data_IF_977232186321
#
_entry.id   IF_977232186321
#
_cell.length_a   1.000
_cell.length_b   1.000
_cell.length_c   1.000
_cell.angle_alpha   90.00
_cell.angle_beta   90.00
_cell.angle_gamma   90.00
#
_symmetry.space_group_name_H-M   'P 1'
#
loop_
_entity.id
_entity.type
_entity.pdbx_description
1 polymer ?
#
# COMPACT_ATOMS: atom_id res chain seq x y z
N UNK A 1 15.90 25.01 10.20
CA UNK A 1 14.78 25.25 9.89
C UNK A 1 14.07 24.34 9.59
N UNK A 2 13.03 23.68 11.34
CA UNK A 2 12.24 22.58 10.91
C UNK A 2 11.48 22.99 12.07
N UNK A 3 10.69 23.50 12.27
CA UNK A 3 10.05 23.83 13.23
C UNK A 3 8.64 24.37 12.83
N UNK A 4 8.21 24.13 11.53
CA UNK A 4 6.48 24.90 10.65
C UNK A 4 6.10 23.61 10.86
N UNK A 5 6.15 22.35 10.70
CA UNK A 5 5.36 21.92 10.35
C UNK A 5 4.39 20.87 11.47
N UNK A 6 4.98 21.40 12.88
CA UNK A 6 4.20 21.05 14.29
C UNK A 6 2.90 21.35 14.54
N UNK A 7 2.47 22.57 14.05
CA UNK A 7 1.67 23.18 14.13
C UNK A 7 0.31 23.42 13.74
N UNK A 8 0.28 22.44 12.43
CA UNK A 8 -0.92 22.03 11.69
C UNK A 8 -2.12 21.34 12.72
N UNK A 9 -2.90 21.82 12.61
CA UNK A 9 -4.39 21.10 14.05
C UNK A 9 -4.50 20.01 13.38
N UNK A 10 -5.02 19.00 14.35
CA UNK A 10 -5.20 17.76 14.38
C UNK A 10 -6.05 17.09 12.80
N UNK A 11 -7.29 17.70 12.50
CA UNK A 11 -7.98 17.43 11.78
C UNK A 11 -7.47 18.27 10.18
N UNK A 12 -6.16 19.14 10.13
CA UNK A 12 -6.02 19.26 8.70
C UNK A 12 -4.54 17.91 8.90
N UNK A 13 -4.08 17.53 9.61
CA UNK A 13 -3.27 16.33 9.40
C UNK A 13 -3.60 15.25 8.92
N UNK A 14 -5.11 14.90 9.48
CA UNK A 14 -6.18 14.04 9.41
C UNK A 14 -5.95 13.77 7.90
N UNK A 15 -6.82 15.11 7.39
CA UNK A 15 -7.44 15.49 6.33
C UNK A 15 -6.30 15.45 4.95
N UNK A 16 -5.58 15.74 5.23
CA UNK A 16 -4.21 15.46 4.36
C UNK A 16 -4.11 13.78 4.28
N UNK A 17 -3.61 13.12 5.55
CA UNK A 17 -3.54 11.78 5.44
C UNK A 17 -4.96 10.81 4.46
N UNK A 18 -6.05 11.54 4.71
CA UNK A 18 -7.10 10.50 4.03
C UNK A 18 -7.60 11.08 2.62
N UNK A 19 -6.86 12.66 2.20
CA UNK A 19 -6.37 12.38 0.57
C UNK A 19 -5.35 11.86 -0.11
N UNK A 20 -4.13 11.47 0.26
CA UNK A 20 -2.92 10.56 -0.13
C UNK A 20 -3.24 9.01 -0.23
N UNK A 21 -4.36 8.53 1.08
CA UNK A 21 -4.76 7.48 1.15
C UNK A 21 -5.68 7.16 -0.29
N UNK A 22 -6.75 8.06 -0.44
CA UNK A 22 -7.52 7.57 -1.55
C UNK A 22 -6.86 8.26 -3.02
N UNK A 23 -6.24 9.11 -3.19
CA UNK A 23 -5.65 9.55 -4.09
C UNK A 23 -4.50 8.21 -4.75
N UNK A 24 -4.09 7.85 -3.78
CA UNK A 24 -3.23 5.99 -3.74
C UNK A 24 -4.06 4.94 -4.08
N UNK A 25 -5.10 5.06 -3.46
CA UNK A 25 -6.43 4.15 -3.91
C UNK A 25 -6.51 4.01 -5.39
N UNK A 26 -6.85 5.59 -5.56
CA UNK A 26 -7.44 5.77 -7.30
C UNK A 26 -6.08 5.23 -8.16
N UNK A 27 -5.27 5.42 -7.49
CA UNK A 27 -4.11 5.41 -8.58
C UNK A 27 -3.67 3.70 -9.21
N UNK A 28 -3.62 3.40 -7.80
CA UNK A 28 -3.11 1.77 -8.16
C UNK A 28 -4.90 1.09 -8.71
N UNK A 29 -5.90 1.46 -8.34
CA UNK A 29 -7.16 0.61 -9.64
C UNK A 29 -6.78 1.24 -10.62
N UNK A 30 -6.74 2.58 -11.23
CA UNK A 30 -6.43 3.08 -12.78
C UNK A 30 -5.13 2.03 -13.29
N UNK A 31 -3.92 2.10 -12.30
CA UNK A 31 -2.74 0.99 -12.99
C UNK A 31 -3.21 0.14 -13.67
N UNK A 32 -3.90 -0.78 -12.36
CA UNK A 32 -4.29 -2.11 -12.24
C UNK A 32 -5.47 -2.40 -13.61
N UNK A 33 -6.04 -1.76 -13.82
CA UNK A 33 -7.10 -1.38 -14.68
C UNK A 33 -6.89 -0.97 -16.09
N UNK A 34 -5.56 -0.54 -16.31
CA UNK A 34 -5.19 0.07 -17.75
C UNK A 34 -4.57 -0.96 -18.69
N UNK A 35 -4.80 -0.80 -19.87
CA UNK A 35 -4.28 -1.72 -21.05
C UNK A 35 -3.11 -2.59 -20.36
N UNK A 36 -2.94 -3.92 -20.83
CA UNK A 36 -1.58 -4.25 -20.98
C UNK A 36 -0.29 -3.27 -21.46
N UNK A 37 0.71 -3.47 -20.99
CA UNK A 37 2.27 -2.91 -20.94
C UNK A 37 1.96 -3.67 -22.45
N UNK A 38 2.86 -2.58 -23.43
CA UNK A 38 2.20 -2.91 -25.01
C UNK A 38 4.73 -3.08 -24.87
N UNK A 39 5.22 -3.57 -25.80
CA UNK A 39 6.71 -3.70 -26.18
C UNK A 39 7.37 -2.28 -26.23
N UNK A 40 7.78 -2.08 -24.94
CA UNK A 40 8.45 -0.59 -25.04
C UNK A 40 7.89 0.37 -24.21
N UNK A 41 6.84 0.00 -23.53
CA UNK A 41 6.17 0.81 -23.03
C UNK A 41 7.31 0.91 -21.21
N UNK A 42 6.51 2.20 -20.67
CA UNK A 42 7.64 2.76 -19.27
C UNK A 42 7.31 1.22 -18.55
N UNK A 43 6.13 0.53 -18.48
CA UNK A 43 5.47 -0.23 -17.99
C UNK A 43 5.65 -2.20 -18.30
N UNK A 44 6.47 -2.30 -19.15
CA UNK A 44 6.50 -3.33 -19.68
C UNK A 44 7.62 -4.08 -18.91
N UNK A 45 7.40 -4.42 -17.52
CA UNK A 45 8.60 -4.77 -16.82
C UNK A 45 9.87 -5.59 -17.29
N UNK A 46 9.39 -6.38 -18.19
CA UNK A 46 10.20 -7.71 -18.42
C UNK A 46 11.48 -6.76 -18.96
N UNK A 47 10.91 -5.45 -19.81
CA UNK A 47 12.25 -5.02 -20.63
C UNK A 47 13.37 -4.71 -19.92
N UNK A 48 13.43 -4.50 -18.15
CA UNK A 48 14.38 -4.45 -17.17
C UNK A 48 15.16 -5.69 -16.82
N UNK A 49 14.61 -6.69 -17.34
CA UNK A 49 15.34 -8.12 -17.32
C UNK A 49 15.45 -8.65 -15.57
N UNK A 50 14.39 -8.09 -14.33
CA UNK A 50 15.02 -8.10 -13.16
C UNK A 50 13.68 -9.37 -13.20
N UNK A 51 14.03 -10.78 -12.52
CA UNK A 51 12.54 -11.46 -12.71
C UNK A 51 12.14 -11.01 -11.63
N UNK A 52 10.76 -11.26 -11.81
CA UNK A 52 9.49 -11.02 -10.93
C UNK A 52 9.70 -9.86 -10.45
N UNK A 53 10.36 -8.86 -11.59
CA UNK A 53 10.19 -7.66 -10.92
C UNK A 53 8.32 -6.90 -10.34
N UNK A 54 7.52 -7.49 -11.62
CA UNK A 54 6.28 -7.29 -10.99
C UNK A 54 5.61 -7.56 -9.85
N UNK A 55 5.81 -9.00 -9.52
CA UNK A 55 5.88 -9.35 -7.55
C UNK A 55 6.53 -8.62 -6.69
N UNK A 56 8.19 -8.19 -6.68
CA UNK A 56 8.10 -6.62 -6.03
C UNK A 56 7.53 -6.03 -5.89
N UNK A 57 6.88 -5.66 -7.27
CA UNK A 57 6.32 -4.19 -7.20
C UNK A 57 4.69 -3.69 -7.01
N UNK A 58 3.78 -5.22 -7.00
CA UNK A 58 2.56 -5.28 -5.94
C UNK A 58 2.77 -5.53 -4.77
N UNK A 59 4.26 -6.56 -4.19
CA UNK A 59 4.50 -6.49 -2.68
C UNK A 59 4.38 -5.03 -2.42
N UNK A 60 5.85 -4.30 -2.81
CA UNK A 60 5.58 -2.72 -2.39
C UNK A 60 4.86 -2.34 -2.24
N UNK A 61 4.33 -1.88 -3.08
CA UNK A 61 2.53 -1.48 -3.18
C UNK A 61 1.73 -1.44 -2.53
N UNK A 62 1.24 -2.86 -2.58
CA UNK A 62 0.01 -3.58 -1.20
C UNK A 62 0.93 -2.81 0.55
N UNK A 63 2.09 -3.14 0.64
CA UNK A 63 3.22 -2.46 1.85
C UNK A 63 2.87 -1.50 2.76
N UNK A 64 3.37 -0.16 1.14
CA UNK A 64 2.99 0.93 1.29
C UNK A 64 1.78 1.67 1.83
N UNK A 65 0.63 0.84 0.83
CA UNK A 65 -0.84 0.96 1.02
C UNK A 65 -1.16 0.94 2.25
N UNK A 66 -0.86 0.03 3.16
CA UNK A 66 -0.66 -0.44 4.92
C UNK A 66 -0.22 0.92 5.49
N UNK A 67 1.25 1.36 4.99
CA UNK A 67 1.52 2.32 5.58
C UNK A 67 0.69 3.15 5.71
N UNK A 68 0.41 3.60 4.19
CA UNK A 68 -0.66 5.25 4.48
C UNK A 68 -1.63 4.51 5.05
N UNK A 69 -2.90 3.34 5.11
CA UNK A 69 -3.77 3.35 5.90
C UNK A 69 -3.36 3.34 7.65
N UNK A 70 -1.99 3.38 8.52
CA UNK A 70 -2.06 3.38 9.33
C UNK A 70 -2.26 4.82 10.21
N UNK A 71 -1.51 5.73 8.66
CA UNK A 71 -1.36 6.77 9.13
C UNK A 71 -2.91 7.54 9.42
N UNK A 72 -3.94 7.04 8.62
CA UNK A 72 -5.18 7.35 8.40
C UNK A 72 -6.18 7.58 9.31
N UNK A 73 -6.29 5.91 9.25
CA UNK A 73 -7.27 5.47 10.62
C UNK A 73 -6.99 5.07 11.69
N UNK A 74 -7.66 5.36 13.16
CA UNK A 74 -7.85 4.95 14.32
C UNK A 74 -6.79 3.67 14.25
N UNK A 75 -5.89 3.17 15.57
CA UNK A 75 -5.10 2.03 15.39
C UNK A 75 -6.74 0.90 15.53
N UNK A 76 -7.68 1.06 16.38
CA UNK A 76 -8.80 0.02 16.49
C UNK A 76 -9.51 -0.39 15.33
N UNK A 77 -9.59 0.70 14.32
CA UNK A 77 -10.09 -0.10 12.45
C UNK A 77 -8.76 -0.19 11.84
N UNK A 78 -7.55 -0.12 11.92
CA UNK A 78 -6.31 -0.65 11.28
C UNK A 78 -6.00 -2.20 11.14
N UNK A 79 -6.59 -3.57 11.74
CA UNK A 79 -6.78 -4.60 11.36
C UNK A 79 -7.77 -4.55 10.22
N UNK A 80 -9.09 -3.74 10.01
CA UNK A 80 -10.55 -4.09 8.96
C UNK A 80 -9.55 -3.46 7.93
N UNK A 81 -9.01 -2.07 8.22
CA UNK A 81 -8.28 -1.52 7.04
C UNK A 81 -7.44 -2.71 6.00
N UNK A 82 -6.34 -3.19 6.12
CA UNK A 82 -5.67 -3.73 6.00
C UNK A 82 -6.50 -4.91 5.48
N UNK A 83 -7.64 -5.67 5.95
CA UNK A 83 -8.43 -6.28 5.43
C UNK A 83 -9.04 -5.93 4.15
N UNK A 84 -9.41 -5.02 4.38
CA UNK A 84 -10.27 -4.13 3.38
C UNK A 84 -9.38 -4.13 2.02
N UNK A 85 -7.94 -3.46 2.69
CA UNK A 85 -6.75 -3.41 1.24
C UNK A 85 -6.47 -4.91 0.74
N UNK A 86 -6.47 -5.94 1.55
CA UNK A 86 -6.21 -7.07 0.81
C UNK A 86 -7.43 -7.33 -0.25
N UNK A 87 -8.42 -7.11 0.39
CA UNK A 87 -9.75 -7.67 -0.32
C UNK A 87 -9.59 -6.55 -1.90
N UNK A 88 -9.46 -5.74 -1.56
CA UNK A 88 -8.92 -4.51 -2.63
C UNK A 88 -8.26 -5.18 -3.63
N UNK A 89 -7.30 -5.42 -3.42
CA UNK A 89 -6.15 -6.14 -4.37
C UNK A 89 -7.17 -7.28 -4.68
N UNK A 90 -7.38 -8.33 -4.53
CA UNK A 90 -8.00 -9.44 -4.94
C UNK A 90 -9.05 -9.31 -5.80
N UNK A 91 -10.15 -7.78 -5.41
CA UNK A 91 -10.81 -7.46 -6.28
C UNK A 91 -10.81 -6.84 -7.69
N UNK A 92 -9.23 -5.92 -7.65
CA UNK A 92 -8.84 -5.52 -8.94
C UNK A 92 -8.22 -7.24 -9.72
N UNK A 93 -8.00 -7.73 -8.95
CA UNK A 93 -7.14 -8.99 -9.83
C UNK A 93 -8.13 -9.86 -10.85
N UNK A 94 -9.70 -9.88 -9.92
CA UNK A 94 -10.90 -10.33 -10.62
C UNK A 94 -11.21 -9.61 -11.87
N UNK A 95 -11.23 -8.31 -11.46
CA UNK A 95 -11.66 -7.41 -12.44
C UNK A 95 -10.52 -7.34 -13.88
N UNK A 96 -9.12 -7.45 -13.80
CA UNK A 96 -8.55 -7.36 -15.11
C UNK A 96 -8.31 -8.89 -15.50
N UNK A 97 -9.05 -9.73 -15.33
CA UNK A 97 -9.82 -10.65 -16.63
C UNK A 97 -10.23 -10.00 -17.34
N UNK A 98 -10.87 -8.85 -17.00
CA UNK A 98 -11.88 -8.58 -18.32
C UNK A 98 -11.22 -7.02 -18.88
N UNK A 99 -10.00 -6.85 -18.60
CA UNK A 99 -9.33 -5.94 -19.74
C UNK A 99 -8.61 -6.67 -20.36
N UNK A 100 -8.95 -6.04 -21.79
CA UNK A 100 -8.22 -6.67 -23.10
C UNK A 100 -6.79 -6.96 -22.86
N UNK A 101 -6.04 -7.95 -23.29
CA UNK A 101 -4.77 -8.05 -23.32
C UNK A 101 -4.04 -8.68 -21.90
N UNK A 102 -4.89 -8.40 -20.70
CA UNK A 102 -4.74 -8.96 -19.08
C UNK A 102 -5.60 -10.27 -18.86
N UNK A 103 -4.52 -10.93 -17.98
CA UNK A 103 -5.28 -11.69 -17.66
C UNK A 103 -5.00 -11.69 -15.93
N UNK A 104 -6.03 -12.21 -15.33
CA UNK A 104 -6.01 -12.34 -13.92
C UNK A 104 -4.75 -13.51 -13.44
N UNK A 105 -4.21 -12.99 -12.48
CA UNK A 105 -2.79 -13.65 -11.88
C UNK A 105 -2.82 -14.25 -10.48
N UNK A 106 -3.20 -15.37 -10.07
CA UNK A 106 -3.12 -15.98 -9.15
C UNK A 106 -2.47 -15.20 -7.78
N UNK A 107 -0.70 -15.41 -8.56
CA UNK A 107 0.06 -14.76 -8.03
C UNK A 107 0.65 -14.05 -7.66
N UNK A 108 0.03 -12.65 -8.86
CA UNK A 108 0.22 -11.35 -8.46
C UNK A 108 -0.94 -11.04 -7.17
N UNK A 109 -2.25 -11.53 -6.84
CA UNK A 109 -3.02 -11.36 -5.76
C UNK A 109 -2.15 -12.10 -4.51
N UNK A 110 -1.43 -12.91 -5.05
CA UNK A 110 -0.59 -13.79 -3.49
C UNK A 110 0.80 -12.47 -2.85
N UNK A 111 1.26 -11.94 -3.98
CA UNK A 111 2.04 -10.80 -3.87
C UNK A 111 1.51 -9.48 -3.01
N UNK A 112 0.39 -9.00 -3.50
CA UNK A 112 -0.52 -7.97 -2.90
C UNK A 112 -0.46 -9.11 -1.33
N UNK A 113 -1.20 -9.87 -0.72
CA UNK A 113 -1.63 -10.37 -0.05
C UNK A 113 -0.48 -10.36 0.82
N UNK A 114 0.87 -10.39 0.28
CA UNK A 114 2.12 -10.48 1.13
C UNK A 114 2.82 -9.53 1.39
N UNK A 115 2.32 -8.36 0.85
CA UNK A 115 2.67 -7.14 1.01
C UNK A 115 1.65 -6.43 2.43
N UNK A 116 0.65 -6.72 2.44
CA UNK A 116 -0.29 -6.50 3.08
C UNK A 116 0.23 -7.57 4.60
N UNK A 117 0.39 -8.34 5.00
CA UNK A 117 0.48 -9.20 5.98
C UNK A 117 2.01 -8.32 6.42
N UNK A 118 3.27 -8.36 5.78
CA UNK A 118 4.28 -8.20 5.53
C UNK A 118 4.59 -6.51 6.28
N UNK A 119 3.43 -5.88 5.56
CA UNK A 119 3.07 -4.20 5.87
C UNK A 119 2.54 -3.98 7.41
N UNK A 120 1.55 -5.34 7.60
CA UNK A 120 0.61 -4.62 8.86
C UNK A 120 1.89 -5.11 10.58
N UNK A 121 3.19 -6.72 10.19
CA UNK A 121 3.61 -7.02 11.01
C UNK A 121 4.44 -5.91 11.05
N UNK A 122 5.25 -5.18 10.00
CA UNK A 122 6.54 -4.17 10.17
C UNK A 122 6.12 -2.65 10.97
N UNK A 123 4.65 -2.48 10.74
CA UNK A 123 3.88 -1.41 11.51
C UNK A 123 4.12 -1.82 12.95
N UNK A 124 3.33 -3.06 13.42
CA UNK A 124 3.31 -3.30 14.51
C UNK A 124 4.72 -3.57 15.48
N UNK A 125 5.34 -4.09 14.89
CA UNK A 125 6.83 -3.89 15.41
C UNK A 125 7.38 -2.82 15.46
N UNK A 126 7.48 -1.49 14.59
CA UNK A 126 7.73 -0.44 14.81
C UNK A 126 7.23 0.14 15.71
N UNK A 127 5.81 -0.07 15.89
CA UNK A 127 5.23 1.29 16.81
C UNK A 127 5.33 0.43 18.36
N UNK A 128 4.94 -0.99 18.43
CA UNK A 128 5.69 -1.60 19.46
C UNK A 128 7.32 -1.07 20.41
N UNK A 129 8.37 -0.85 19.63
CA UNK A 129 9.53 -0.43 19.37
C UNK A 129 9.52 0.81 20.43
N UNK A 130 8.46 1.67 19.45
CA UNK A 130 8.26 3.01 20.19
C UNK A 130 8.12 3.34 21.78
N UNK A 131 6.74 2.68 21.97
CA UNK A 131 6.22 2.04 23.11
C UNK A 131 7.35 2.24 23.89
N UNK A 132 8.12 0.75 23.91
CA UNK A 132 9.14 0.77 25.06
C UNK A 132 10.18 2.02 25.20
N UNK A 133 10.60 2.49 24.22
CA UNK A 133 11.28 3.31 24.44
C UNK A 133 10.97 4.54 25.28
N UNK A 134 9.77 5.02 24.95
CA UNK A 134 9.29 6.17 25.75
C UNK A 134 9.14 5.62 26.81
N UNK A 135 8.67 4.76 27.39
CA UNK A 135 8.66 4.03 28.78
C UNK A 135 9.74 3.65 29.45
N UNK A 136 10.75 3.42 28.51
CA UNK A 136 12.57 3.34 29.21
C UNK A 136 12.93 5.28 29.52
N UNK A 137 12.83 6.27 29.04
CA UNK A 137 12.72 7.49 29.38
C UNK A 137 12.00 8.13 30.40
N UNK A 138 11.28 7.73 30.85
CA UNK A 138 10.41 8.14 32.10
C UNK A 138 10.62 7.69 33.29
N UNK A 139 11.44 6.24 33.27
CA UNK A 139 12.17 5.71 34.58
C UNK A 139 13.54 6.10 34.71
#
# INVERSE_FOLDING_TARGET
MMSHFNKLPHTLKSLGCWLVFIAYTGWIGFISLSHAAQPGDLTDLNQYGIMALDKFLHFGAYGLFVCLGYYTVSATHFRLCCIMIAGYGFGLEMMQGNVPGREAALDDGIANLMGVIVGYYAIKWLTGLKYQRSHRREN
#
